data_IF_261659057774
#
_entry.id   IF_261659057774
#
_cell.length_a   1.000
_cell.length_b   1.000
_cell.length_c   1.000
_cell.angle_alpha   90.00
_cell.angle_beta   90.00
_cell.angle_gamma   90.00
#
_symmetry.space_group_name_H-M   'P 1'
#
loop_
_entity.id
_entity.type
_entity.pdbx_description
1 polymer ?
#
# COMPACT_ATOMS: atom_id res chain seq x y z
N UNK A 1 8.75 7.17 36.35
CA UNK A 1 8.68 5.80 36.28
C UNK A 1 8.42 5.19 37.26
N UNK A 2 7.85 4.08 37.73
CA UNK A 2 7.41 3.45 38.63
C UNK A 2 7.45 1.66 38.23
N UNK A 3 7.28 1.27 37.50
CA UNK A 3 8.28 -0.37 37.14
C UNK A 3 9.15 0.00 36.33
N UNK A 4 10.01 -1.53 35.60
CA UNK A 4 11.50 -1.80 34.69
C UNK A 4 10.67 -2.71 33.97
N UNK A 5 11.03 -2.44 33.07
CA UNK A 5 10.64 -3.77 31.76
C UNK A 5 12.37 -3.93 31.33
N UNK A 6 12.60 -5.21 31.24
CA UNK A 6 13.70 -5.98 30.87
C UNK A 6 13.49 -6.59 29.49
N UNK A 7 14.12 -6.29 28.32
CA UNK A 7 13.72 -7.39 26.95
C UNK A 7 14.92 -8.38 26.89
N UNK A 8 14.75 -8.83 26.00
CA UNK A 8 15.82 -10.49 25.82
C UNK A 8 16.79 -9.85 25.69
N UNK A 9 17.19 -8.61 25.23
CA UNK A 9 18.61 -8.45 24.80
C UNK A 9 18.90 -7.55 25.85
N UNK A 10 18.34 -7.43 27.23
CA UNK A 10 18.80 -7.39 28.58
C UNK A 10 19.09 -5.70 28.40
N UNK A 11 18.21 -4.89 27.98
CA UNK A 11 18.37 -3.60 27.87
C UNK A 11 16.93 -3.10 28.82
N UNK A 12 17.22 -2.45 29.77
CA UNK A 12 16.23 -2.00 31.33
C UNK A 12 15.41 -0.47 30.61
N UNK A 13 14.05 -1.18 30.61
CA UNK A 13 13.08 0.71 30.48
C UNK A 13 12.16 0.57 31.13
N UNK A 14 12.71 2.34 32.45
CA UNK A 14 11.72 2.85 32.84
C UNK A 14 10.22 3.28 32.60
N UNK A 15 9.55 2.76 32.91
CA UNK A 15 8.13 3.06 32.41
C UNK A 15 7.07 3.56 33.71
N UNK A 16 5.98 4.35 33.33
CA UNK A 16 4.34 4.44 34.44
C UNK A 16 3.59 3.29 34.19
N UNK A 17 3.02 2.55 35.20
CA UNK A 17 2.12 1.58 35.32
C UNK A 17 0.75 2.09 34.66
N UNK A 18 0.38 3.43 35.41
CA UNK A 18 -0.70 4.34 34.75
C UNK A 18 -0.82 4.19 33.02
N UNK A 19 0.54 4.80 32.74
CA UNK A 19 0.23 5.04 30.95
C UNK A 19 0.36 3.21 30.36
N UNK A 20 0.83 2.25 31.15
CA UNK A 20 0.60 1.26 30.16
C UNK A 20 -0.98 0.63 30.82
N UNK A 21 -1.26 0.87 31.63
CA UNK A 21 -3.06 0.38 32.37
C UNK A 21 -3.75 1.10 31.12
N UNK A 22 -3.27 2.65 31.12
CA UNK A 22 -4.29 3.13 30.57
C UNK A 22 -4.63 3.02 28.36
N UNK A 23 -3.36 2.62 28.22
CA UNK A 23 -2.95 1.63 26.99
C UNK A 23 -3.89 0.10 26.37
N UNK A 24 -3.39 -0.11 27.50
CA UNK A 24 -3.28 -1.61 27.21
C UNK A 24 -5.19 -1.98 28.01
N UNK A 25 -5.87 -3.41 27.09
CA UNK A 25 -6.71 -3.91 27.69
C UNK A 25 -6.96 -5.21 28.67
N UNK A 26 -5.15 -5.38 28.48
CA UNK A 26 -5.34 -6.96 29.07
C UNK A 26 -3.84 -6.49 30.23
N UNK A 27 -3.56 -5.45 30.94
CA UNK A 27 -3.14 -5.66 31.80
C UNK A 27 -1.49 -5.77 31.40
N UNK A 28 -1.26 -5.15 29.97
CA UNK A 28 0.34 -5.62 29.34
C UNK A 28 0.37 -6.45 29.47
N UNK A 29 -0.25 -7.64 29.08
CA UNK A 29 0.21 -9.27 28.64
C UNK A 29 0.23 -9.48 30.13
N UNK A 30 -0.68 -9.43 31.04
CA UNK A 30 -1.03 -9.51 32.39
C UNK A 30 0.16 -9.31 33.52
N UNK A 31 1.20 -8.63 32.61
CA UNK A 31 2.57 -7.93 33.30
C UNK A 31 1.90 -7.16 34.75
N UNK A 32 0.71 -6.37 34.65
CA UNK A 32 0.94 -5.41 35.57
C UNK A 32 -0.37 -5.77 36.52
N UNK A 33 -0.93 -7.36 36.39
CA UNK A 33 -1.60 -8.20 37.45
C UNK A 33 -0.76 -8.09 38.54
N UNK A 34 0.54 -8.72 38.60
CA UNK A 34 1.47 -8.76 39.41
C UNK A 34 2.33 -7.46 39.89
N UNK A 35 2.15 -6.34 39.33
CA UNK A 35 2.17 -5.13 40.12
C UNK A 35 1.73 -4.91 41.57
N UNK A 36 2.48 -4.58 42.30
CA UNK A 36 1.68 -4.55 43.76
C UNK A 36 2.80 -3.05 44.01
N UNK A 37 2.52 -1.74 44.09
CA UNK A 37 2.68 -0.68 44.58
C UNK A 37 3.98 -0.71 45.90
N UNK A 38 3.51 -1.65 46.68
CA UNK A 38 3.83 -1.93 47.95
C UNK A 38 5.52 -2.44 47.67
N UNK A 39 6.04 -2.96 46.47
CA UNK A 39 7.42 -3.85 46.20
C UNK A 39 8.30 -2.86 46.33
N UNK A 40 8.16 -1.17 45.99
CA UNK A 40 9.14 -0.16 46.16
C UNK A 40 9.53 -0.15 47.46
N UNK A 41 8.37 -0.25 48.46
CA UNK A 41 8.58 -0.07 49.88
C UNK A 41 9.25 -0.72 50.74
N UNK A 42 9.34 -2.06 50.06
CA UNK A 42 10.04 -3.28 50.93
C UNK A 42 11.44 -3.30 50.19
N UNK A 43 11.54 -3.14 49.21
CA UNK A 43 12.88 -2.85 48.47
C UNK A 43 14.20 -2.01 47.80
N UNK A 44 13.46 -0.74 48.41
CA UNK A 44 13.85 0.61 48.03
C UNK A 44 14.38 0.06 46.01
N UNK A 45 13.67 -0.49 45.39
CA UNK A 45 13.71 -0.78 43.94
C UNK A 45 12.34 -0.67 43.07
N UNK A 46 12.53 -0.48 42.45
CA UNK A 46 11.35 -0.50 41.20
C UNK A 46 11.12 -2.21 40.53
N UNK A 47 9.73 -2.64 40.81
CA UNK A 47 9.58 -3.88 40.09
C UNK A 47 9.68 -4.07 38.83
N UNK A 48 10.86 -5.34 38.53
CA UNK A 48 11.24 -5.30 37.56
C UNK A 48 10.19 -6.62 36.49
N UNK A 49 10.31 -6.76 35.53
CA UNK A 49 9.12 -7.73 34.45
C UNK A 49 9.98 -7.99 33.18
N UNK A 50 10.10 -8.28 32.86
CA UNK A 50 10.57 -9.42 31.43
C UNK A 50 9.78 -9.34 30.60
N UNK A 51 10.43 -8.81 29.57
CA UNK A 51 9.55 -9.58 27.74
C UNK A 51 10.40 -10.15 27.05
N UNK A 52 9.35 -10.52 25.96
CA UNK A 52 10.01 -11.63 24.85
C UNK A 52 11.06 -10.88 23.84
N UNK A 53 10.08 -9.68 23.60
CA UNK A 53 10.70 -9.13 22.68
C UNK A 53 12.16 -8.17 22.84
N UNK A 54 13.15 -7.88 21.82
CA UNK A 54 13.79 -7.08 21.15
C UNK A 54 13.68 -5.53 21.97
N UNK A 55 14.98 -5.18 22.33
CA UNK A 55 15.24 -3.57 22.74
C UNK A 55 14.61 -2.60 21.28
N UNK A 56 14.75 -2.58 20.06
CA UNK A 56 14.43 -2.37 19.27
C UNK A 56 12.83 -2.52 18.89
N UNK A 57 12.15 -3.48 18.61
CA UNK A 57 10.69 -4.01 18.66
C UNK A 57 9.81 -3.30 20.04
N UNK A 58 10.82 -3.32 21.37
CA UNK A 58 9.89 -2.67 22.04
C UNK A 58 9.54 -1.48 22.69
N UNK A 59 10.88 -0.77 21.70
CA UNK A 59 11.59 0.81 21.52
C UNK A 59 10.12 0.72 20.89
N UNK A 60 9.73 1.07 19.75
CA UNK A 60 8.35 1.14 18.55
C UNK A 60 7.05 0.55 19.60
N UNK A 61 7.06 -0.06 20.70
CA UNK A 61 5.49 -0.37 21.46
C UNK A 61 5.89 0.97 22.58
N UNK A 62 6.98 1.02 22.83
CA UNK A 62 6.92 2.32 23.94
C UNK A 62 6.41 3.37 23.26
N UNK A 63 7.31 3.72 21.99
CA UNK A 63 6.96 5.09 21.28
C UNK A 63 5.55 5.11 20.97
N UNK A 64 4.56 4.19 20.66
CA UNK A 64 3.59 3.98 20.02
C UNK A 64 2.64 4.52 21.26
N UNK A 65 3.03 3.94 23.06
CA UNK A 65 2.17 4.05 23.75
C UNK A 65 2.03 5.55 24.43
N UNK A 66 3.49 6.00 24.30
CA UNK A 66 3.53 7.99 24.75
C UNK A 66 3.64 8.59 23.77
N UNK A 67 3.16 8.05 22.58
CA UNK A 67 3.08 8.99 21.72
C UNK A 67 4.11 9.72 20.87
N UNK A 68 5.58 9.28 20.79
CA UNK A 68 6.57 9.72 20.93
C UNK A 68 6.91 9.68 19.09
N UNK A 69 7.55 10.03 18.55
CA UNK A 69 8.20 10.11 17.42
C UNK A 69 9.07 8.41 16.87
N UNK A 70 8.56 8.48 16.13
CA UNK A 70 9.80 7.08 15.67
C UNK A 70 10.45 7.93 14.69
N UNK A 71 10.85 8.72 14.38
CA UNK A 71 12.05 9.38 12.99
C UNK A 71 13.10 8.82 13.60
N UNK A 72 13.42 9.62 15.08
CA UNK A 72 14.86 9.51 15.79
C UNK A 72 15.31 7.99 15.45
N UNK A 73 14.80 7.00 15.62
CA UNK A 73 15.12 5.38 15.48
C UNK A 73 15.68 4.75 14.20
N UNK A 74 15.00 5.78 12.83
CA UNK A 74 14.79 5.36 11.64
C UNK A 74 14.46 3.68 11.67
N UNK A 75 13.44 2.98 12.32
CA UNK A 75 13.23 1.56 12.28
C UNK A 75 12.79 1.03 10.91
N UNK A 76 13.27 -0.04 10.39
CA UNK A 76 13.14 -0.82 9.45
C UNK A 76 11.80 -1.57 9.26
N UNK A 77 11.36 -1.76 8.57
CA UNK A 77 9.85 -1.78 8.49
C UNK A 77 9.27 -3.19 8.60
N UNK A 78 10.36 -4.43 8.93
CA UNK A 78 10.13 -5.32 9.30
C UNK A 78 10.16 -5.03 10.74
N UNK A 79 10.76 -3.90 11.82
CA UNK A 79 10.83 -3.85 13.42
C UNK A 79 9.73 -3.38 12.98
N UNK A 80 8.83 -2.68 12.28
CA UNK A 80 7.80 -1.95 12.38
C UNK A 80 6.34 -3.18 12.63
N UNK A 81 6.98 -4.37 11.56
CA UNK A 81 5.88 -4.96 11.43
C UNK A 81 5.26 -5.86 12.93
N UNK A 82 6.74 -6.22 13.33
CA UNK A 82 7.41 -6.81 14.15
C UNK A 82 6.56 -6.41 15.60
N UNK A 83 6.78 -4.67 16.03
CA UNK A 83 5.86 -4.04 17.10
C UNK A 83 4.22 -4.10 16.72
N UNK A 84 4.15 -4.10 15.61
CA UNK A 84 2.41 -4.43 15.36
C UNK A 84 1.99 -5.64 15.81
N UNK A 85 2.83 -6.32 15.15
CA UNK A 85 2.08 -8.15 15.71
C UNK A 85 2.28 -7.58 17.09
N UNK A 86 3.24 -7.56 17.90
CA UNK A 86 3.39 -7.66 19.22
C UNK A 86 2.16 -6.70 20.27
N UNK A 87 2.22 -5.52 19.21
CA UNK A 87 0.62 -4.47 20.32
C UNK A 87 -0.21 -5.41 20.77
N UNK A 88 -0.56 -6.55 20.03
CA UNK A 88 -1.71 -7.66 20.47
C UNK A 88 -1.08 -8.11 21.53
N UNK A 89 -0.31 -9.13 21.66
CA UNK A 89 -0.08 -9.97 22.76
C UNK A 89 -0.04 -8.57 24.19
N UNK A 90 0.09 -7.31 23.92
CA UNK A 90 0.43 -6.10 25.19
C UNK A 90 -1.24 -5.41 25.12
N UNK A 91 -2.37 -6.12 24.65
CA UNK A 91 -3.87 -5.84 24.88
C UNK A 91 -3.87 -4.47 24.05
N UNK A 92 -2.91 -4.21 23.16
CA UNK A 92 -2.87 -2.49 22.84
C UNK A 92 -4.12 -2.91 21.33
N UNK A 93 -4.93 -1.61 21.01
CA UNK A 93 -5.86 -1.33 20.13
C UNK A 93 -4.86 -1.45 18.96
N UNK A 94 -4.74 -1.92 17.73
CA UNK A 94 -3.88 -1.90 16.80
C UNK A 94 -4.70 -0.40 15.88
N UNK A 95 -5.54 -0.53 15.72
CA UNK A 95 -7.03 0.37 14.76
C UNK A 95 -6.83 1.47 15.56
N UNK A 96 -6.33 2.29 17.01
CA UNK A 96 -6.82 2.97 17.62
C UNK A 96 -5.32 3.79 17.26
N UNK A 97 -4.11 2.63 17.89
CA UNK A 97 -2.28 3.41 17.58
C UNK A 97 -2.23 3.56 16.22
N UNK A 98 -2.65 2.74 14.65
CA UNK A 98 -2.35 3.19 13.75
C UNK A 98 -3.81 4.17 12.75
N UNK A 99 -4.46 4.64 13.53
CA UNK A 99 -5.56 5.67 13.52
C UNK A 99 -4.88 6.73 12.41
N UNK A 100 -5.62 7.61 11.28
CA UNK A 100 -5.10 8.31 10.61
C UNK A 100 -4.43 9.63 11.71
N UNK A 101 -3.25 10.14 11.08
CA UNK A 101 -2.33 11.17 11.99
C UNK A 101 -1.71 10.98 13.65
N UNK A 102 -1.30 9.63 13.72
CA UNK A 102 -0.84 8.67 14.58
C UNK A 102 1.02 9.02 14.56
N UNK A 103 1.94 8.99 14.93
CA UNK A 103 3.03 8.98 14.77
C UNK A 103 3.42 7.68 13.87
N UNK A 104 3.05 6.84 14.36
CA UNK A 104 2.99 5.19 13.82
C UNK A 104 2.25 5.05 12.12
N UNK A 105 1.34 5.77 12.60
CA UNK A 105 0.31 5.60 11.00
C UNK A 105 1.01 6.29 9.68
N UNK A 106 2.14 7.58 10.18
CA UNK A 106 3.03 8.64 9.56
C UNK A 106 4.04 7.66 8.85
N UNK A 107 5.07 6.92 10.11
CA UNK A 107 6.07 6.46 9.74
C UNK A 107 5.82 5.04 8.69
N UNK A 108 4.58 4.23 8.77
CA UNK A 108 4.34 3.82 8.34
C UNK A 108 4.01 3.91 6.26
N UNK A 109 3.47 5.14 6.61
CA UNK A 109 3.24 5.94 4.96
C UNK A 109 4.71 5.90 4.48
N UNK A 110 5.76 6.00 5.04
CA UNK A 110 7.23 6.65 4.81
C UNK A 110 7.45 5.56 3.99
N UNK A 111 7.20 4.16 4.32
CA UNK A 111 7.83 2.97 3.90
C UNK A 111 6.99 2.39 2.28
N UNK A 112 5.71 3.03 2.39
CA UNK A 112 4.98 2.68 1.50
C UNK A 112 5.42 2.45 0.26
N UNK A 113 6.45 2.80 -0.02
CA UNK A 113 7.25 3.16 -2.05
C UNK A 113 8.00 1.78 -1.85
N UNK A 114 8.51 1.90 -0.67
CA UNK A 114 9.56 0.71 -0.45
C UNK A 114 9.45 -0.47 -0.25
N UNK A 115 7.76 -0.76 0.36
CA UNK A 115 7.22 -1.82 1.32
C UNK A 115 6.19 -2.13 1.03
N UNK A 116 5.74 -1.57 -0.65
CA UNK A 116 4.64 -1.58 -0.59
C UNK A 116 3.36 -2.89 -0.27
N UNK A 117 4.13 -4.03 -0.76
CA UNK A 117 3.38 -5.49 -0.52
C UNK A 117 3.08 -5.48 1.07
N UNK A 118 4.70 -5.60 1.75
CA UNK A 118 4.76 -5.55 3.12
C UNK A 118 3.36 -4.95 3.28
N UNK A 119 3.50 -3.42 3.52
CA UNK A 119 2.83 -2.69 4.30
C UNK A 119 1.06 -3.10 4.26
N UNK A 120 0.91 -3.56 2.97
CA UNK A 120 -0.25 -3.84 2.58
C UNK A 120 -0.78 -5.21 3.08
N UNK A 121 0.19 -6.27 3.65
CA UNK A 121 0.03 -7.51 4.10
C UNK A 121 -0.36 -7.03 5.87
N UNK A 122 0.47 -5.90 6.25
CA UNK A 122 0.19 -5.98 7.44
C UNK A 122 -0.60 -4.95 7.59
N UNK A 123 -1.18 -3.89 7.08
CA UNK A 123 -2.71 -3.63 6.91
C UNK A 123 -3.66 -4.42 7.04
N UNK A 124 -3.75 -5.57 5.58
CA UNK A 124 -4.43 -6.46 5.76
C UNK A 124 -5.22 -7.22 6.69
N UNK A 125 -3.83 -7.59 7.53
CA UNK A 125 -3.66 -8.55 8.61
C UNK A 125 -4.16 -8.51 9.80
N UNK A 126 -4.09 -7.06 9.97
CA UNK A 126 -4.97 -6.17 11.16
C UNK A 126 -6.42 -5.37 10.59
N UNK A 127 -6.71 -5.52 9.67
CA UNK A 127 -7.83 -5.04 8.95
C UNK A 127 -7.82 -3.63 8.99
N UNK A 128 -6.90 -3.01 8.62
CA UNK A 128 -6.75 -1.66 8.46
C UNK A 128 -6.94 -1.19 6.84
N UNK A 129 -8.56 -1.02 6.66
CA UNK A 129 -8.39 -0.18 5.42
C UNK A 129 -8.26 0.42 4.86
N UNK A 130 -8.13 1.78 5.53
CA UNK A 130 -7.18 2.63 5.03
C UNK A 130 -5.81 3.10 4.80
N UNK A 131 -5.07 2.33 5.85
CA UNK A 131 -3.91 1.85 5.41
C UNK A 131 -3.84 0.94 3.96
N UNK A 132 -4.39 0.27 4.15
CA UNK A 132 -4.11 -0.54 2.75
C UNK A 132 -4.74 -0.49 1.57
N UNK A 133 -5.57 0.20 1.55
CA UNK A 133 -6.08 1.62 0.54
C UNK A 133 -5.06 2.52 -0.51
N UNK A 134 -4.12 2.92 0.79
CA UNK A 134 -2.69 3.51 0.53
C UNK A 134 -1.56 2.99 -0.30
N UNK A 135 -1.22 1.92 0.52
CA UNK A 135 -0.33 0.47 0.41
C UNK A 135 -0.87 -0.05 -1.41
N UNK A 136 -1.97 -0.49 -1.33
CA UNK A 136 -2.38 -0.60 -2.82
C UNK A 136 -2.45 0.22 -3.55
N UNK A 137 -2.04 2.05 -3.65
CA UNK A 137 -1.82 2.60 -4.54
C UNK A 137 -0.40 2.34 -5.75
N UNK A 138 0.39 1.25 -4.45
CA UNK A 138 1.76 1.63 -4.89
C UNK A 138 1.99 -0.16 -5.75
N UNK A 139 0.82 -0.73 -5.34
CA UNK A 139 0.84 -2.48 -5.83
C UNK A 139 0.40 -2.06 -7.18
N UNK A 140 -0.03 -1.22 -7.66
CA UNK A 140 -0.48 -1.23 -9.27
C UNK A 140 0.00 -1.76 -10.31
N UNK A 141 1.42 -1.94 -10.56
CA UNK A 141 2.26 -2.70 -11.28
C UNK A 141 2.82 -3.67 -11.25
N UNK A 142 2.55 -4.21 -9.68
CA UNK A 142 2.81 -5.66 -8.82
C UNK A 142 2.76 -6.85 -9.84
N UNK A 143 3.47 -7.73 -9.95
CA UNK A 143 3.00 -9.04 -10.67
C UNK A 143 2.32 -9.70 -9.62
N UNK A 144 1.46 -10.36 -9.56
CA UNK A 144 0.58 -11.30 -8.38
C UNK A 144 0.90 -12.16 -8.70
N UNK A 145 1.72 -12.91 -9.63
CA UNK A 145 2.59 -14.50 -10.16
C UNK A 145 3.62 -14.34 -9.29
N UNK A 146 4.35 -13.24 -8.77
CA UNK A 146 5.36 -13.74 -7.78
C UNK A 146 4.90 -13.63 -6.11
N UNK A 147 3.49 -13.14 -5.80
CA UNK A 147 3.02 -13.56 -4.58
C UNK A 147 3.08 -15.19 -4.21
N UNK A 148 4.14 -14.86 -2.88
CA UNK A 148 4.04 -16.05 -2.28
C UNK A 148 2.98 -16.68 -1.44
N UNK A 149 3.05 -18.13 -1.10
CA UNK A 149 1.67 -18.73 -0.11
C UNK A 149 1.84 -18.06 1.06
N UNK A 150 3.16 -17.36 1.37
CA UNK A 150 3.01 -17.17 3.12
C UNK A 150 2.51 -15.55 3.11
N UNK A 151 2.79 -14.51 1.67
CA UNK A 151 2.05 -13.12 1.94
C UNK A 151 0.69 -13.65 1.58
N UNK A 152 0.25 -14.25 0.68
CA UNK A 152 -1.21 -14.53 0.15
C UNK A 152 -2.48 -14.63 2.01
N UNK A 153 -1.16 -16.40 2.60
CA UNK A 153 -1.68 -16.28 3.94
C UNK A 153 -1.79 -14.82 5.04
N UNK A 154 -0.77 -14.45 4.61
CA UNK A 154 -0.64 -13.00 5.69
C UNK A 154 -1.54 -11.78 5.49
N UNK A 155 -1.77 -11.86 4.22
CA UNK A 155 -2.91 -11.10 3.56
C UNK A 155 -4.18 -10.85 3.74
N UNK A 156 -4.61 -12.54 3.60
CA UNK A 156 -5.98 -13.17 3.97
C UNK A 156 -7.03 -13.01 2.87
N UNK A 157 -7.81 -13.94 2.88
CA UNK A 157 -9.00 -13.94 1.34
C UNK A 157 -9.28 -12.83 1.00
N UNK A 158 -10.16 -12.14 2.16
CA UNK A 158 -10.75 -11.09 2.01
C UNK A 158 -9.63 -9.36 1.50
N UNK A 159 -8.61 -9.20 1.13
CA UNK A 159 -7.56 -8.67 1.16
C UNK A 159 -6.96 -8.75 -0.56
N UNK A 160 -6.56 -9.97 -0.26
CA UNK A 160 -5.97 -11.02 -1.54
C UNK A 160 -6.98 -11.10 -2.86
N UNK A 161 -8.47 -10.86 -2.37
CA UNK A 161 -9.68 -10.91 -3.32
C UNK A 161 -9.73 -9.46 -3.90
N UNK A 162 -9.77 -8.34 -2.73
CA UNK A 162 -9.26 -6.90 -3.33
C UNK A 162 -8.49 -6.53 -4.24
N UNK A 163 -6.99 -7.34 -3.65
CA UNK A 163 -6.33 -6.66 -4.56
C UNK A 163 -6.58 -7.31 -5.79
N UNK A 164 -6.58 -8.63 -6.31
CA UNK A 164 -6.74 -9.33 -7.23
C UNK A 164 -8.01 -8.77 -8.32
N UNK A 165 -9.47 -8.24 -8.21
CA UNK A 165 -10.29 -7.38 -8.32
C UNK A 165 -9.43 -5.64 -8.81
N UNK A 166 -8.61 -5.16 -8.04
CA UNK A 166 -8.26 -4.18 -8.19
C UNK A 166 -7.43 -3.88 -9.59
N UNK A 167 -6.88 -5.46 -9.91
CA UNK A 167 -5.65 -5.46 -11.13
C UNK A 167 -6.54 -5.98 -12.36
N UNK A 168 -7.63 -6.63 -12.12
CA UNK A 168 -8.61 -7.30 -12.96
C UNK A 168 -9.41 -6.11 -13.52
N UNK A 169 -9.79 -5.33 -12.63
CA UNK A 169 -10.91 -3.92 -12.89
C UNK A 169 -9.51 -3.00 -13.63
N UNK A 170 -8.77 -3.11 -13.48
CA UNK A 170 -7.79 -2.26 -14.26
C UNK A 170 -7.48 -2.60 -15.63
N UNK A 171 -6.92 -4.42 -15.76
CA UNK A 171 -7.16 -4.48 -17.14
C UNK A 171 -8.25 -4.21 -17.72
N UNK A 172 -9.19 -4.59 -17.46
CA UNK A 172 -10.62 -4.31 -17.79
C UNK A 172 -11.00 -2.87 -18.26
N UNK A 173 -10.77 -2.00 -17.62
CA UNK A 173 -10.42 -0.46 -17.51
C UNK A 173 -9.59 -0.12 -18.67
N UNK A 174 -8.73 -0.52 -19.18
CA UNK A 174 -7.23 -0.66 -19.88
C UNK A 174 -8.75 -0.92 -21.61
N UNK A 175 -9.12 -1.81 -21.35
CA UNK A 175 -9.49 -3.01 -22.73
C UNK A 175 -10.55 -1.90 -23.15
N UNK A 176 -11.72 -1.91 -22.07
CA UNK A 176 -13.06 -0.57 -22.37
C UNK A 176 -12.35 0.79 -23.01
N UNK A 177 -11.07 1.38 -22.58
CA UNK A 177 -10.48 2.42 -22.67
C UNK A 177 -10.08 2.49 -24.41
N UNK A 178 -8.98 1.40 -25.00
CA UNK A 178 -8.68 1.25 -25.88
C UNK A 178 -9.58 0.54 -27.09
N UNK A 179 -10.92 0.26 -26.55
CA UNK A 179 -11.48 -0.22 -27.97
C UNK A 179 -12.39 0.67 -29.08
N UNK A 180 -12.55 1.87 -28.38
CA UNK A 180 -13.04 2.76 -29.64
C UNK A 180 -12.05 3.54 -30.15
N UNK A 181 -11.87 3.34 -31.37
CA UNK A 181 -10.95 3.66 -32.49
C UNK A 181 -11.11 5.59 -32.38
N UNK A 182 -10.53 6.26 -33.25
CA UNK A 182 -10.71 7.28 -33.49
C UNK A 182 -11.92 7.91 -34.75
N UNK A 183 -12.49 8.83 -33.73
CA UNK A 183 -13.81 8.87 -34.49
C UNK A 183 -13.70 9.09 -36.14
N UNK A 184 -14.72 8.61 -37.14
CA UNK A 184 -14.19 9.15 -38.24
C UNK A 184 -14.98 10.26 -38.90
N UNK A 185 -14.65 11.12 -39.93
CA UNK A 185 -15.03 12.31 -40.21
C UNK A 185 -15.49 12.30 -41.22
N UNK A 186 -16.62 12.98 -41.71
CA UNK A 186 -17.07 12.71 -43.48
C UNK A 186 -16.10 13.08 -44.00
N UNK A 187 -16.65 11.92 -45.46
CA UNK A 187 -15.25 11.60 -46.57
C UNK A 187 -15.09 12.73 -47.59
N UNK A 188 -13.84 12.99 -47.53
CA UNK A 188 -13.30 14.32 -48.55
C UNK A 188 -12.94 13.22 -49.63
N UNK A 189 -12.62 14.63 -50.46
CA UNK A 189 -11.82 13.89 -52.00
C UNK A 189 -10.54 13.62 -51.59
N UNK A 190 -10.17 13.82 -50.43
CA UNK A 190 -7.98 13.10 -50.20
C UNK A 190 -8.52 12.04 -49.59
N UNK A 191 -9.55 12.00 -48.43
CA UNK A 191 -9.60 10.78 -48.07
C UNK A 191 -10.97 10.06 -47.67
N UNK A 192 -11.33 9.14 -48.31
CA UNK A 192 -12.11 8.10 -48.23
C UNK A 192 -12.64 7.44 -46.78
N UNK A 193 -13.75 6.45 -47.00
CA UNK A 193 -14.05 5.41 -45.88
C UNK A 193 -12.90 4.06 -45.86
N UNK A 194 -12.36 3.76 -47.18
CA UNK A 194 -11.38 2.90 -47.02
C UNK A 194 -10.22 3.78 -46.28
N UNK A 195 -9.62 4.69 -46.84
CA UNK A 195 -8.37 5.40 -46.08
C UNK A 195 -8.26 5.56 -44.39
N UNK A 196 -10.07 5.84 -43.98
CA UNK A 196 -10.01 5.82 -42.31
C UNK A 196 -10.45 4.01 -42.07
N UNK A 197 -10.77 3.39 -42.64
CA UNK A 197 -10.88 2.21 -42.52
C UNK A 197 -9.65 1.55 -41.68
N UNK A 198 -8.54 2.14 -42.80
CA UNK A 198 -7.52 1.33 -42.82
C UNK A 198 -6.45 1.68 -41.03
N UNK A 199 -7.12 3.24 -40.94
CA UNK A 199 -6.96 3.75 -39.39
C UNK A 199 -7.17 3.14 -38.42
N UNK A 200 -8.49 2.51 -38.77
CA UNK A 200 -9.51 2.14 -37.90
C UNK A 200 -8.77 0.31 -37.36
N UNK A 201 -8.42 -0.08 -38.53
CA UNK A 201 -7.98 -1.60 -38.50
C UNK A 201 -6.10 -1.48 -37.61
N UNK A 202 -5.63 -0.28 -38.23
CA UNK A 202 -4.11 -0.42 -37.60
C UNK A 202 -4.27 0.35 -35.89
N UNK A 203 -5.27 0.85 -35.79
CA UNK A 203 -5.77 1.21 -34.28
C UNK A 203 -5.94 0.01 -33.56
N UNK A 204 -6.81 -1.06 -34.18
CA UNK A 204 -7.62 -2.63 -33.55
C UNK A 204 -6.19 -3.06 -32.98
N UNK A 205 -4.83 -2.73 -33.91
CA UNK A 205 -3.67 -3.70 -34.02
C UNK A 205 -2.75 -3.57 -32.68
N UNK A 206 -2.89 -2.02 -32.56
CA UNK A 206 -1.72 -1.06 -31.55
C UNK A 206 -2.50 -1.82 -30.23
N UNK A 207 -4.38 -1.20 -30.41
CA UNK A 207 -4.89 -1.31 -29.20
C UNK A 207 -5.30 -2.68 -28.63
N UNK A 208 -4.51 -3.82 -29.79
CA UNK A 208 -4.96 -5.31 -29.57
C UNK A 208 -3.63 -5.40 -28.32
N UNK A 209 -2.18 -5.16 -28.77
CA UNK A 209 -1.52 -5.06 -28.09
C UNK A 209 -0.77 -4.49 -26.74
N UNK A 210 -1.72 -3.47 -26.51
CA UNK A 210 -1.50 -3.04 -25.93
C UNK A 210 -2.75 -3.73 -24.34
N UNK A 211 -3.54 -4.03 -24.69
CA UNK A 211 -4.49 -4.75 -23.90
C UNK A 211 -4.22 -6.53 -23.39
N UNK A 212 -3.17 -6.81 -24.13
CA UNK A 212 -3.08 -8.51 -23.66
C UNK A 212 -1.61 -8.36 -23.60
N UNK A 213 -0.93 -7.39 -23.33
CA UNK A 213 0.34 -6.57 -22.64
C UNK A 213 0.74 -7.28 -21.51
N UNK A 214 1.52 -8.99 -21.28
CA UNK A 214 1.55 -9.14 -19.90
C UNK A 214 2.09 -8.55 -18.85
N UNK A 215 2.79 -6.95 -19.12
CA UNK A 215 3.27 -6.31 -18.21
C UNK A 215 2.45 -5.21 -17.60
N UNK A 216 2.43 -5.65 -16.54
CA UNK A 216 1.79 -5.07 -14.96
C UNK A 216 1.51 -3.20 -15.33
N UNK A 217 2.65 -3.06 -15.92
CA UNK A 217 3.04 -1.76 -15.73
C UNK A 217 2.58 -0.63 -16.92
N UNK A 218 1.77 -0.52 -17.68
CA UNK A 218 1.00 -0.27 -18.84
C UNK A 218 0.88 1.51 -17.89
N UNK A 219 1.99 2.16 -18.69
CA UNK A 219 1.54 4.00 -18.36
C UNK A 219 0.73 4.75 -19.10
N UNK A 220 0.48 5.76 -18.88
CA UNK A 220 0.15 6.42 -19.83
C UNK A 220 0.96 7.24 -20.87
N UNK A 221 2.44 7.03 -20.39
CA UNK A 221 3.19 7.38 -21.46
C UNK A 221 3.75 6.09 -22.44
N UNK A 222 3.44 4.85 -21.99
CA UNK A 222 3.74 3.57 -22.98
C UNK A 222 2.30 3.48 -23.94
N UNK A 223 1.61 3.85 -24.06
CA UNK A 223 0.45 4.46 -24.54
C UNK A 223 0.73 4.63 -25.67
N UNK A 224 0.72 6.42 -25.07
CA UNK A 224 1.63 7.13 -26.33
C UNK A 224 2.25 6.96 -27.07
N UNK A 225 3.66 6.07 -26.65
CA UNK A 225 4.83 5.50 -26.92
C UNK A 225 4.15 4.43 -28.24
N UNK A 226 2.86 3.64 -28.34
CA UNK A 226 2.64 2.83 -29.01
C UNK A 226 1.53 3.16 -30.57
N UNK A 227 1.08 4.61 -29.90
CA UNK A 227 -0.50 4.83 -30.88
C UNK A 227 0.25 5.81 -31.37
N UNK A 228 0.96 7.25 -31.24
CA UNK A 228 1.28 7.84 -31.72
C UNK A 228 2.19 7.80 -33.39
N UNK A 229 3.06 6.56 -33.31
CA UNK A 229 3.69 6.24 -34.32
C UNK A 229 2.39 6.02 -35.51
N UNK A 230 1.12 5.92 -35.86
CA UNK A 230 -0.09 5.49 -36.47
C UNK A 230 -0.33 6.56 -37.08
N UNK A 231 0.56 8.08 -37.04
CA UNK A 231 0.03 9.57 -37.33
C UNK A 231 0.82 9.53 -38.70
N UNK A 232 2.35 8.62 -38.51
CA UNK A 232 3.27 9.38 -38.93
C UNK A 232 2.80 8.61 -40.61
N UNK A 233 1.97 7.60 -40.88
CA UNK A 233 1.12 7.15 -41.89
C UNK A 233 0.21 7.61 -42.66
N UNK A 234 -0.57 8.74 -41.81
CA UNK A 234 -1.79 9.47 -41.95
C UNK A 234 -1.28 10.53 -43.30
N UNK A 235 -1.86 11.24 -44.65
CA UNK A 235 -1.72 11.64 -45.09
C UNK A 235 -2.83 13.28 -45.06
N UNK A 236 -4.27 12.82 -43.97
CA UNK A 236 -5.43 13.87 -43.77
C UNK A 236 -5.48 14.33 -42.58
N UNK A 237 -5.40 15.94 -42.66
CA UNK A 237 -5.23 16.69 -41.32
C UNK A 237 -6.15 15.92 -40.32
N UNK A 238 -7.06 16.02 -40.87
CA UNK A 238 -8.39 15.41 -40.11
C UNK A 238 -8.39 14.50 -39.35
N UNK A 239 -7.76 13.14 -39.60
CA UNK A 239 -7.41 12.04 -39.23
C UNK A 239 -6.29 11.92 -38.16
N UNK A 240 -5.33 13.00 -38.66
CA UNK A 240 -4.44 12.87 -37.54
C UNK A 240 -4.44 13.88 -36.73
N UNK A 241 -5.75 15.13 -36.27
CA UNK A 241 -6.02 15.45 -35.62
C UNK A 241 -7.07 14.70 -34.60
N UNK A 242 -8.14 13.65 -35.30
CA UNK A 242 -8.92 12.35 -34.42
C UNK A 242 -8.26 11.60 -33.91
N UNK A 243 -7.21 11.14 -34.09
CA UNK A 243 -6.12 10.34 -33.57
C UNK A 243 -5.62 10.92 -32.56
N UNK A 244 -4.97 12.02 -32.64
CA UNK A 244 -4.34 12.87 -31.51
C UNK A 244 -5.17 13.05 -30.31
N UNK A 245 -6.31 13.47 -30.45
CA UNK A 245 -7.54 13.94 -29.86
C UNK A 245 -8.17 12.37 -29.02
N UNK A 246 -7.90 11.45 -29.87
CA UNK A 246 -9.00 9.93 -29.06
C UNK A 246 -7.14 9.71 -28.42
N UNK A 247 -5.96 9.62 -28.74
CA UNK A 247 -4.88 9.66 -27.37
C UNK A 247 -4.78 9.97 -26.30
N UNK A 248 -4.65 11.37 -26.67
CA UNK A 248 -4.75 12.39 -25.42
C UNK A 248 -5.83 12.20 -24.67
N UNK A 249 -7.55 11.53 -25.17
CA UNK A 249 -8.43 11.65 -24.44
C UNK A 249 -8.19 9.98 -23.34
N UNK A 250 -7.57 8.94 -23.78
CA UNK A 250 -7.38 7.85 -23.57
C UNK A 250 -6.63 8.09 -22.64
N UNK A 251 -5.33 8.66 -22.83
CA UNK A 251 -3.97 8.96 -21.97
C UNK A 251 -4.63 9.30 -20.26
N UNK A 252 -5.63 10.74 -20.51
CA UNK A 252 -6.00 11.53 -19.67
C UNK A 252 -7.01 10.21 -18.62
N UNK A 253 -7.99 9.63 -19.07
CA UNK A 253 -8.65 8.67 -18.29
C UNK A 253 -7.95 7.21 -17.99
N UNK A 254 -7.17 6.69 -18.39
CA UNK A 254 -6.29 6.04 -18.12
C UNK A 254 -5.16 6.30 -17.40
N UNK A 255 -4.49 7.92 -16.34
CA UNK A 255 -3.62 8.59 -15.83
C UNK A 255 -4.78 8.86 -14.16
N UNK A 256 -6.10 8.51 -14.74
CA UNK A 256 -6.96 9.28 -13.76
C UNK A 256 -7.74 7.47 -13.15
N UNK A 257 -7.17 6.52 -13.22
CA UNK A 257 -7.84 4.93 -13.22
C UNK A 257 -6.78 4.50 -11.94
N UNK A 258 -7.24 4.38 -10.99
CA UNK A 258 -6.11 3.67 -9.57
C UNK A 258 -5.94 2.14 -10.22
#
# INVERSE_FOLDING_TARGET
>A
SDLIILTSDYVCFHLHSDTLQAASHNDFNHILQDFNPGDRAEFDANPMFTVPDTSIVFTMIVCAIYGLPFAEYSPSFATLDLAVDGMKTYGLSVEVIIAPNTPLYEILLTQAETSSLELYALAAYHDLYDLAVVASSYLLSFQLSSLSDEMAARIGALYLKRLFFMHLGRAEALRRFLLPPPYPHPPTETCDHTKQMALTRAWALAASSLAWDPRVDVTADAIRVVLTPLGDHLTCEQCQSGLEERINTLTRRWASTK
#
